data_IF_969303072040
#
_entry.id   IF_969303072040
#
_cell.length_a   1.000
_cell.length_b   1.000
_cell.length_c   1.000
_cell.angle_alpha   90.00
_cell.angle_beta   90.00
_cell.angle_gamma   90.00
#
_symmetry.space_group_name_H-M   'P 1'
#
loop_
_entity.id
_entity.type
_entity.pdbx_description
1 polymer ?
#
# COMPACT_ATOMS: atom_id res chain seq x y z
N UNK A 1 -17.16 69.08 97.56
CA UNK A 1 -18.13 70.08 96.64
C UNK A 1 -19.58 69.11 96.86
N UNK A 2 -20.26 70.20 96.98
CA UNK A 2 -21.93 69.49 97.03
C UNK A 2 -22.27 70.85 96.05
N UNK A 3 -23.02 69.92 95.08
CA UNK A 3 -23.46 70.10 94.33
C UNK A 3 -25.00 70.98 94.54
N UNK A 4 -24.84 72.06 94.18
CA UNK A 4 -26.74 72.89 94.80
C UNK A 4 -27.57 72.02 93.88
N UNK A 5 -28.56 72.30 95.24
CA UNK A 5 -29.74 71.30 94.49
C UNK A 5 -30.85 72.04 94.15
N UNK A 6 -30.49 73.05 94.01
CA UNK A 6 -31.44 74.25 93.26
C UNK A 6 -30.66 74.44 91.15
N UNK A 7 -29.34 73.98 91.82
CA UNK A 7 -28.70 73.83 89.66
C UNK A 7 -29.01 72.94 89.32
N UNK A 8 -29.18 71.58 90.21
CA UNK A 8 -29.46 70.08 89.95
C UNK A 8 -31.00 70.26 89.41
N UNK A 9 -31.74 70.96 89.81
CA UNK A 9 -32.99 70.61 89.25
C UNK A 9 -33.34 71.62 88.37
N UNK A 10 -33.23 72.97 88.35
CA UNK A 10 -33.22 73.81 86.90
C UNK A 10 -32.47 72.55 85.83
N UNK A 11 -31.22 72.55 85.79
CA UNK A 11 -30.83 71.29 84.85
C UNK A 11 -31.65 70.51 84.30
N UNK A 12 -31.86 70.53 85.13
CA UNK A 12 -32.49 68.21 85.02
C UNK A 12 -34.32 69.10 84.26
N UNK A 13 -34.39 70.54 84.39
CA UNK A 13 -35.59 71.27 83.83
C UNK A 13 -35.30 71.84 82.18
N UNK A 14 -34.41 72.13 82.40
CA UNK A 14 -33.92 72.40 81.27
C UNK A 14 -33.17 71.68 80.29
N UNK A 15 -32.88 70.29 80.43
CA UNK A 15 -32.98 68.91 79.93
C UNK A 15 -34.10 68.34 79.41
N UNK A 16 -34.95 68.57 79.82
CA UNK A 16 -36.51 68.08 80.03
C UNK A 16 -37.25 68.33 78.11
N UNK A 17 -37.23 69.45 78.01
CA UNK A 17 -37.85 69.55 76.31
C UNK A 17 -36.69 69.29 75.26
N UNK A 18 -35.51 69.00 75.82
CA UNK A 18 -34.44 68.33 74.82
C UNK A 18 -34.60 67.42 74.24
N UNK A 19 -35.32 66.24 75.24
CA UNK A 19 -35.02 64.94 74.99
C UNK A 19 -36.98 64.73 74.64
N UNK A 20 -36.62 64.12 73.08
CA UNK A 20 -38.53 63.73 72.70
C UNK A 20 -37.95 62.18 72.64
N UNK A 21 -38.62 61.13 73.81
CA UNK A 21 -38.90 60.27 73.59
C UNK A 21 -39.51 59.38 72.58
N UNK A 22 -40.29 59.88 72.22
CA UNK A 22 -41.35 59.72 71.15
C UNK A 22 -40.39 59.95 69.88
N UNK A 23 -39.97 60.64 69.19
CA UNK A 23 -39.19 60.74 68.19
C UNK A 23 -38.11 59.85 67.89
N UNK A 24 -37.61 59.74 69.40
CA UNK A 24 -35.92 58.74 69.51
C UNK A 24 -37.11 56.82 69.43
N UNK A 25 -38.10 57.24 70.04
CA UNK A 25 -38.69 55.74 69.43
C UNK A 25 -39.14 55.51 68.51
N UNK A 26 -39.38 56.29 66.96
CA UNK A 26 -39.96 56.53 65.69
C UNK A 26 -38.72 56.43 65.34
N UNK A 27 -37.19 56.53 65.39
CA UNK A 27 -36.47 56.80 65.00
C UNK A 27 -35.78 55.32 65.13
N UNK A 28 -35.34 54.92 65.99
CA UNK A 28 -35.44 52.87 67.13
C UNK A 28 -35.86 51.95 65.65
N UNK A 29 -37.40 52.26 65.87
CA UNK A 29 -38.26 51.53 64.85
C UNK A 29 -38.47 51.45 63.41
N UNK A 30 -37.77 53.12 62.82
CA UNK A 30 -37.30 52.86 61.34
C UNK A 30 -36.06 52.12 61.11
N UNK A 31 -35.40 52.43 62.22
CA UNK A 31 -33.96 51.77 61.44
C UNK A 31 -33.87 50.46 62.44
N UNK A 32 -34.70 49.66 63.02
CA UNK A 32 -35.11 48.20 63.22
C UNK A 32 -35.58 47.85 61.52
N UNK A 33 -36.68 48.03 61.50
CA UNK A 33 -37.16 48.16 59.15
C UNK A 33 -36.53 48.40 58.82
N UNK A 34 -34.87 49.02 58.57
CA UNK A 34 -33.96 49.47 57.71
C UNK A 34 -33.14 48.00 57.52
N UNK A 35 -32.97 47.54 58.90
CA UNK A 35 -32.17 46.26 59.49
C UNK A 35 -32.66 45.32 59.32
N UNK A 36 -34.00 45.19 59.53
CA UNK A 36 -34.42 43.80 58.61
C UNK A 36 -34.67 43.91 56.89
N UNK A 37 -35.08 45.08 56.85
CA UNK A 37 -34.66 44.90 55.05
C UNK A 37 -33.73 44.51 54.43
N UNK A 38 -32.39 45.11 55.61
CA UNK A 38 -30.98 44.89 54.67
C UNK A 38 -30.01 43.57 55.33
N UNK A 39 -31.06 42.89 55.86
CA UNK A 39 -30.91 41.43 56.77
C UNK A 39 -31.40 40.68 55.39
N UNK A 40 -32.40 40.91 55.02
CA UNK A 40 -33.35 40.21 53.83
C UNK A 40 -32.78 40.31 52.45
N UNK A 41 -32.41 41.54 52.61
CA UNK A 41 -31.63 41.64 51.06
C UNK A 41 -30.03 41.28 51.05
N UNK A 42 -29.32 41.03 52.30
CA UNK A 42 -28.15 40.41 52.49
C UNK A 42 -28.46 38.92 52.25
N UNK A 43 -29.02 38.29 53.27
CA UNK A 43 -29.62 36.80 52.55
C UNK A 43 -30.00 36.51 50.93
N UNK A 44 -30.97 37.33 50.54
CA UNK A 44 -30.92 37.07 49.67
C UNK A 44 -29.78 37.01 48.51
N UNK A 45 -28.83 38.05 48.50
CA UNK A 45 -27.76 38.27 47.45
C UNK A 45 -26.46 37.12 47.89
N UNK A 46 -26.44 36.61 49.55
CA UNK A 46 -25.78 35.34 49.51
C UNK A 46 -26.17 34.06 49.36
N UNK A 47 -27.60 33.83 49.01
CA UNK A 47 -28.12 32.61 48.50
C UNK A 47 -27.85 32.59 47.05
N UNK A 48 -28.39 34.08 46.38
CA UNK A 48 -27.81 33.73 45.17
C UNK A 48 -26.65 33.56 44.87
N UNK A 49 -25.82 34.00 45.10
CA UNK A 49 -24.12 33.76 45.20
C UNK A 49 -23.61 32.61 44.99
N UNK A 50 -24.81 32.00 46.14
CA UNK A 50 -24.10 30.47 46.49
C UNK A 50 -24.95 29.59 45.46
N UNK A 51 -25.80 29.86 45.06
CA UNK A 51 -26.47 29.44 43.80
C UNK A 51 -25.75 29.37 42.39
N UNK A 52 -24.90 30.13 42.17
CA UNK A 52 -24.41 30.94 41.18
C UNK A 52 -22.82 29.68 41.38
N UNK A 53 -21.98 29.74 42.73
CA UNK A 53 -21.04 29.18 42.88
C UNK A 53 -21.32 27.58 42.77
N UNK A 54 -22.59 27.04 43.23
CA UNK A 54 -22.90 25.81 43.05
C UNK A 54 -23.03 25.45 42.05
N UNK A 55 -23.50 26.34 40.95
CA UNK A 55 -23.83 25.78 39.29
C UNK A 55 -21.99 25.99 38.63
N UNK A 56 -21.79 26.97 39.16
CA UNK A 56 -20.22 26.67 38.63
C UNK A 56 -19.39 25.96 38.71
N UNK A 57 -19.49 25.49 40.37
CA UNK A 57 -18.32 24.05 40.40
C UNK A 57 -19.38 22.65 39.68
N UNK A 58 -20.32 22.82 39.50
CA UNK A 58 -20.99 21.28 38.14
C UNK A 58 -20.60 21.48 37.25
N UNK A 59 -20.75 23.03 36.35
CA UNK A 59 -19.95 22.91 35.40
C UNK A 59 -18.51 22.66 35.43
N UNK A 60 -17.55 23.59 36.40
CA UNK A 60 -16.08 22.63 36.33
C UNK A 60 -15.89 21.29 36.07
N UNK A 61 -16.55 20.82 37.35
CA UNK A 61 -16.48 18.88 37.14
C UNK A 61 -16.89 18.29 35.97
N UNK A 62 -18.20 18.94 35.42
CA UNK A 62 -18.30 18.11 34.20
C UNK A 62 -17.43 18.31 33.26
N UNK A 63 -17.06 19.70 32.84
CA UNK A 63 -15.46 20.47 31.88
C UNK A 63 -14.91 19.29 32.31
N UNK A 64 -14.16 19.37 33.33
CA UNK A 64 -12.98 18.48 33.76
C UNK A 64 -12.97 16.93 33.32
N UNK A 65 -14.20 16.56 33.85
CA UNK A 65 -14.32 15.19 33.09
C UNK A 65 -14.49 14.92 32.05
N UNK A 66 -15.62 15.90 31.39
CA UNK A 66 -15.05 16.10 29.89
C UNK A 66 -13.46 16.15 28.72
N UNK A 67 -12.74 17.07 30.11
CA UNK A 67 -11.43 17.29 29.43
C UNK A 67 -10.64 16.30 29.46
N UNK A 68 -10.89 15.47 30.70
CA UNK A 68 -9.94 14.48 30.86
C UNK A 68 -10.38 13.33 30.08
N UNK A 69 -9.08 12.63 28.93
CA UNK A 69 -8.91 11.74 28.32
C UNK A 69 -10.08 10.61 28.78
N UNK A 70 -10.62 9.93 27.98
CA UNK A 70 -11.46 9.10 28.71
C UNK A 70 -10.54 7.87 28.88
N UNK A 71 -10.89 7.09 29.60
CA UNK A 71 -10.16 5.83 29.95
C UNK A 71 -9.64 4.44 28.80
N UNK A 72 -11.13 4.84 28.04
CA UNK A 72 -11.23 4.03 26.94
C UNK A 72 -10.36 4.35 25.43
N UNK A 73 -9.94 5.73 25.82
CA UNK A 73 -8.62 5.51 24.39
C UNK A 73 -7.68 5.58 24.95
N UNK A 74 -6.49 4.83 24.18
CA UNK A 74 -5.21 4.84 24.48
C UNK A 74 -4.71 5.65 24.71
N UNK A 75 -3.74 5.38 25.61
CA UNK A 75 -2.64 6.99 25.98
C UNK A 75 -2.12 7.18 25.13
N UNK A 76 -1.64 8.61 25.36
CA UNK A 76 -1.09 9.23 24.15
C UNK A 76 0.46 8.56 23.87
N UNK A 77 0.96 8.12 24.32
CA UNK A 77 2.18 7.07 23.92
C UNK A 77 1.80 6.09 22.90
N UNK A 78 0.49 5.63 23.77
CA UNK A 78 0.16 4.31 22.84
C UNK A 78 -0.16 4.70 21.34
N UNK A 79 -0.86 5.83 21.41
CA UNK A 79 -1.60 6.49 20.14
C UNK A 79 -0.28 6.95 19.18
N UNK A 80 0.30 7.35 19.98
CA UNK A 80 1.97 7.91 19.22
C UNK A 80 2.72 6.63 18.86
N UNK A 81 2.71 5.44 19.55
CA UNK A 81 3.56 4.32 19.03
C UNK A 81 2.83 3.57 18.05
N UNK A 82 1.23 3.71 18.14
CA UNK A 82 0.49 2.94 16.77
C UNK A 82 0.39 4.15 15.71
N UNK A 83 0.66 5.15 16.01
CA UNK A 83 1.05 6.17 14.29
C UNK A 83 2.25 5.70 13.97
N UNK A 84 2.76 5.49 14.74
CA UNK A 84 4.78 5.67 14.30
C UNK A 84 4.06 3.57 13.86
N UNK A 85 4.23 2.77 14.09
CA UNK A 85 3.91 1.69 13.47
C UNK A 85 3.55 1.62 12.05
N UNK A 86 1.99 2.11 12.30
CA UNK A 86 1.24 2.49 10.76
C UNK A 86 1.89 2.84 10.00
N UNK A 87 2.35 3.81 10.47
CA UNK A 87 3.56 4.98 9.08
C UNK A 87 4.38 4.36 8.65
N UNK A 88 5.39 3.21 9.79
CA UNK A 88 6.06 2.18 9.27
C UNK A 88 5.41 1.09 8.39
N UNK A 89 4.86 0.97 8.43
CA UNK A 89 3.59 -0.15 7.67
C UNK A 89 3.74 0.36 6.45
N UNK A 90 2.83 1.80 6.29
CA UNK A 90 2.71 2.21 4.99
C UNK A 90 3.94 2.47 4.07
N UNK A 91 4.45 3.14 4.57
CA UNK A 91 5.90 2.97 3.83
C UNK A 91 6.75 1.65 3.56
N UNK A 92 6.46 0.96 4.15
CA UNK A 92 6.70 -0.75 3.94
C UNK A 92 6.35 -0.98 2.52
N UNK A 93 5.05 -1.28 2.67
CA UNK A 93 3.83 -1.52 1.66
C UNK A 93 3.73 -0.34 -0.01
N UNK A 94 4.36 0.69 0.59
CA UNK A 94 4.22 1.62 -0.39
C UNK A 94 5.66 1.29 -1.38
N UNK A 95 6.91 0.57 -0.29
CA UNK A 95 8.02 -0.01 -1.45
C UNK A 95 7.63 -0.75 -1.55
N UNK A 96 6.84 -1.99 -0.91
CA UNK A 96 6.71 -3.36 -1.98
C UNK A 96 5.46 -3.13 -3.37
N UNK A 97 4.85 -2.44 -3.21
CA UNK A 97 3.80 -2.05 -4.36
C UNK A 97 5.09 -1.43 -5.70
N UNK A 98 5.77 -0.40 -5.22
CA UNK A 98 6.54 0.05 -6.25
C UNK A 98 7.63 -0.92 -6.54
N UNK A 99 7.98 -2.00 -5.98
CA UNK A 99 8.72 -3.24 -6.29
C UNK A 99 8.34 -4.02 -6.98
N UNK A 100 6.76 -4.45 -6.93
CA UNK A 100 5.79 -5.43 -7.73
C UNK A 100 5.84 -4.83 -9.17
N UNK A 101 5.07 -3.22 -9.24
CA UNK A 101 5.20 -2.73 -10.37
C UNK A 101 6.14 -2.43 -11.17
N UNK A 102 7.42 -2.38 -10.45
CA UNK A 102 8.63 -2.55 -11.36
C UNK A 102 9.39 -4.12 -11.93
N UNK A 103 8.27 -4.99 -11.26
CA UNK A 103 8.17 -6.37 -11.52
C UNK A 103 7.69 -6.46 -12.91
N UNK A 104 6.62 -5.81 -12.65
CA UNK A 104 5.42 -6.39 -13.84
C UNK A 104 5.74 -5.98 -15.07
N UNK A 105 6.28 -4.57 -14.82
CA UNK A 105 6.53 -3.93 -16.19
C UNK A 105 7.21 -4.55 -16.73
N UNK A 106 8.73 -5.24 -16.00
CA UNK A 106 9.82 -5.85 -16.65
C UNK A 106 9.06 -7.22 -17.43
N UNK A 107 8.23 -8.02 -16.58
CA UNK A 107 7.34 -8.95 -17.36
C UNK A 107 6.57 -8.52 -18.72
N UNK A 108 6.09 -7.62 -18.46
CA UNK A 108 5.26 -6.64 -19.74
C UNK A 108 6.25 -6.89 -21.03
N UNK A 109 7.40 -5.97 -20.73
CA UNK A 109 8.66 -5.51 -21.54
C UNK A 109 9.07 -7.06 -22.50
N UNK A 110 9.67 -7.76 -21.37
CA UNK A 110 10.00 -9.45 -21.70
C UNK A 110 9.10 -9.83 -22.26
N UNK A 111 7.23 -10.17 -22.02
CA UNK A 111 6.73 -10.35 -22.50
C UNK A 111 6.42 -10.16 -24.21
N UNK A 112 6.63 -8.80 -24.39
CA UNK A 112 6.40 -8.16 -25.98
C UNK A 112 7.44 -8.00 -26.72
N UNK A 113 8.67 -8.56 -26.11
CA UNK A 113 9.85 -9.16 -26.82
C UNK A 113 9.31 -10.16 -27.33
N UNK A 114 9.48 -10.93 -26.76
CA UNK A 114 9.01 -12.67 -27.08
C UNK A 114 7.96 -12.99 -27.95
N UNK A 115 6.67 -11.52 -27.95
CA UNK A 115 5.64 -12.22 -28.61
C UNK A 115 6.12 -11.67 -30.30
N UNK A 116 7.13 -10.62 -30.13
CA UNK A 116 7.62 -10.17 -30.93
C UNK A 116 8.44 -11.07 -32.17
N UNK A 117 9.41 -11.82 -31.22
CA UNK A 117 10.13 -12.76 -31.33
C UNK A 117 9.37 -13.96 -32.24
N UNK A 118 8.29 -14.47 -31.75
CA UNK A 118 7.08 -15.66 -32.00
C UNK A 118 6.70 -14.93 -32.96
N UNK A 119 6.68 -13.61 -33.40
CA UNK A 119 5.62 -13.24 -34.81
C UNK A 119 6.91 -13.50 -35.63
N UNK A 120 7.82 -13.05 -35.31
CA UNK A 120 9.23 -12.86 -36.54
C UNK A 120 9.55 -14.61 -37.15
N UNK A 121 9.64 -15.71 -35.73
CA UNK A 121 9.49 -16.93 -36.08
C UNK A 121 8.49 -17.77 -37.13
N UNK A 122 7.24 -17.32 -36.87
CA UNK A 122 5.84 -17.94 -37.71
C UNK A 122 5.99 -17.30 -39.20
N UNK A 123 7.21 -15.85 -39.04
CA UNK A 123 7.17 -15.26 -40.47
C UNK A 123 8.23 -16.41 -41.33
N UNK A 124 9.35 -16.19 -40.30
CA UNK A 124 10.21 -17.21 -41.35
C UNK A 124 10.21 -18.97 -41.76
N UNK A 125 9.61 -18.84 -42.80
CA UNK A 125 9.93 -19.98 -43.04
C UNK A 125 11.57 -20.86 -43.91
N UNK A 126 11.92 -21.58 -42.76
CA UNK A 126 13.64 -22.25 -42.92
C UNK A 126 13.67 -23.28 -44.05
N UNK A 127 12.45 -23.52 -44.59
CA UNK A 127 12.51 -24.17 -46.13
C UNK A 127 12.96 -23.42 -47.30
N UNK A 128 12.54 -21.98 -46.90
CA UNK A 128 12.84 -20.88 -48.49
C UNK A 128 13.82 -20.38 -48.40
N UNK A 129 14.71 -19.70 -47.22
CA UNK A 129 16.22 -19.73 -46.74
C UNK A 129 17.03 -20.61 -47.18
N UNK A 130 17.21 -22.06 -46.96
CA UNK A 130 17.87 -22.42 -48.01
C UNK A 130 17.39 -23.01 -49.09
N UNK A 131 17.53 -22.72 -50.23
CA UNK A 131 17.88 -23.12 -51.92
C UNK A 131 18.45 -24.66 -52.27
N UNK A 132 17.49 -25.21 -51.36
CA UNK A 132 19.04 -27.17 -50.76
C UNK A 132 18.73 -26.79 -51.96
N UNK A 133 20.14 -27.19 -52.99
CA UNK A 133 20.32 -28.21 -54.58
C UNK A 133 19.98 -29.31 -54.24
N UNK A 134 18.05 -29.78 -55.08
CA UNK A 134 17.85 -31.00 -54.67
C UNK A 134 18.83 -31.82 -55.46
N UNK A 135 19.60 -31.60 -55.72
CA UNK A 135 20.51 -32.55 -56.40
C UNK A 135 21.29 -33.41 -55.33
N UNK A 136 21.89 -32.38 -55.10
CA UNK A 136 23.21 -32.36 -53.36
C UNK A 136 22.30 -33.24 -52.35
N UNK A 137 20.89 -32.78 -51.99
CA UNK A 137 20.13 -33.97 -51.36
C UNK A 137 20.05 -35.31 -52.12
N UNK A 138 19.61 -35.47 -53.11
CA UNK A 138 19.53 -36.64 -54.09
C UNK A 138 21.11 -37.39 -54.02
N UNK A 139 21.90 -36.83 -54.15
CA UNK A 139 23.15 -38.12 -53.91
C UNK A 139 23.91 -37.97 -52.69
N UNK A 140 23.26 -37.26 -51.80
CA UNK A 140 23.55 -37.28 -50.39
C UNK A 140 22.34 -38.83 -49.75
N UNK A 141 21.70 -38.45 -50.26
CA UNK A 141 20.47 -39.68 -50.20
C UNK A 141 21.31 -41.20 -50.99
N UNK A 142 21.76 -41.01 -52.18
CA UNK A 142 22.61 -42.42 -52.96
C UNK A 142 23.07 -42.86 -52.45
N UNK A 143 24.32 -41.67 -51.78
CA UNK A 143 25.35 -42.11 -50.89
C UNK A 143 25.11 -42.76 -49.76
N UNK A 144 23.84 -42.30 -48.77
CA UNK A 144 23.93 -43.07 -47.39
C UNK A 144 22.48 -44.49 -47.78
N UNK A 145 22.44 -44.79 -49.38
CA UNK A 145 21.66 -45.95 -49.30
C UNK A 145 22.70 -46.76 -49.85
N UNK A 146 24.16 -46.34 -50.11
CA UNK A 146 25.59 -47.31 -50.23
C UNK A 146 26.10 -47.12 -51.85
N UNK A 147 25.40 -46.34 -52.65
CA UNK A 147 25.50 -46.20 -54.23
C UNK A 147 27.20 -44.81 -53.91
N UNK A 148 28.30 -44.93 -54.19
CA UNK A 148 29.32 -44.35 -53.97
C UNK A 148 29.67 -44.52 -55.70
N UNK A 149 29.65 -42.83 -56.44
CA UNK A 149 30.50 -42.83 -58.05
C UNK A 149 31.88 -42.70 -57.40
N UNK A 150 32.65 -43.27 -58.29
CA UNK A 150 34.05 -43.13 -58.44
C UNK A 150 34.29 -42.33 -60.00
N UNK A 151 34.37 -41.38 -59.85
CA UNK A 151 35.03 -40.00 -61.01
C UNK A 151 36.23 -40.43 -61.38
N UNK A 152 36.59 -40.17 -63.06
CA UNK A 152 37.58 -40.11 -63.48
C UNK A 152 38.61 -39.02 -63.27
N UNK A 153 39.88 -38.81 -63.47
CA UNK A 153 40.47 -37.34 -63.78
C UNK A 153 39.60 -36.83 -64.48
N UNK A 154 39.00 -36.62 -65.50
CA UNK A 154 38.24 -36.07 -66.30
C UNK A 154 36.73 -35.40 -65.91
N UNK A 155 35.88 -36.28 -64.78
CA UNK A 155 34.80 -35.67 -64.47
C UNK A 155 33.75 -37.07 -64.44
N UNK A 156 34.06 -38.05 -65.82
CA UNK A 156 33.04 -39.03 -66.35
C UNK A 156 32.93 -39.98 -64.65
N UNK A 157 32.34 -40.92 -64.66
CA UNK A 157 32.05 -42.04 -64.13
C UNK A 157 32.55 -43.24 -64.54
N UNK A 158 33.79 -43.50 -63.65
CA UNK A 158 34.78 -44.75 -64.52
C UNK A 158 33.98 -46.11 -63.70
N UNK A 159 33.35 -46.16 -62.42
CA UNK A 159 32.79 -47.68 -61.85
C UNK A 159 31.80 -46.49 -60.53
N UNK A 160 31.04 -47.78 -59.96
CA UNK A 160 29.96 -47.40 -59.11
C UNK A 160 30.81 -48.37 -57.98
N UNK A 161 30.37 -47.89 -56.80
CA UNK A 161 30.48 -49.02 -55.65
C UNK A 161 29.37 -48.79 -55.09
N UNK A 162 29.05 -50.03 -54.76
CA UNK A 162 27.79 -50.56 -53.85
C UNK A 162 28.36 -51.22 -53.06
N UNK A 163 27.76 -50.57 -51.83
CA UNK A 163 28.02 -51.18 -50.65
C UNK A 163 26.53 -52.07 -50.03
N UNK A 164 26.45 -53.10 -50.10
CA UNK A 164 25.40 -54.15 -49.72
C UNK A 164 24.82 -54.11 -47.85
N UNK A 165 24.09 -54.15 -48.05
CA UNK A 165 23.07 -54.09 -46.57
C UNK A 165 24.09 -55.03 -45.62
N UNK A 166 24.82 -56.18 -46.00
CA UNK A 166 25.63 -57.16 -45.39
C UNK A 166 26.88 -56.44 -44.92
N UNK A 167 27.39 -54.81 -45.43
CA UNK A 167 28.60 -54.99 -45.40
C UNK A 167 29.46 -55.09 -46.65
N UNK A 168 29.11 -56.17 -47.51
CA UNK A 168 29.78 -56.14 -48.64
C UNK A 168 29.89 -55.25 -49.46
N UNK A 169 30.69 -54.20 -50.19
CA UNK A 169 31.14 -53.96 -51.08
C UNK A 169 31.84 -54.56 -53.02
N UNK A 170 30.41 -53.89 -53.70
CA UNK A 170 30.68 -54.16 -55.13
C UNK A 170 31.19 -53.20 -56.08
N UNK A 171 32.11 -53.70 -56.68
CA UNK A 171 32.51 -52.93 -57.62
C UNK A 171 31.83 -53.27 -59.60
N UNK A 172 31.12 -52.47 -59.52
CA UNK A 172 30.33 -52.26 -60.90
C UNK A 172 31.47 -51.13 -61.70
N UNK A 173 31.71 -51.61 -62.54
CA UNK A 173 32.02 -50.70 -64.31
C UNK A 173 31.36 -50.98 -65.29
N UNK A 174 31.41 -49.50 -66.16
CA UNK A 174 30.19 -49.04 -67.05
C UNK A 174 30.93 -49.78 -68.16
N UNK A 175 32.14 -50.58 -68.38
CA UNK A 175 32.62 -50.79 -69.41
C UNK A 175 32.07 -52.07 -70.29
N UNK A 176 30.84 -52.70 -69.93
CA UNK A 176 29.94 -53.59 -70.32
C UNK A 176 28.74 -53.04 -70.90
N UNK A 177 28.78 -53.45 -72.63
CA UNK A 177 27.72 -53.16 -73.32
C UNK A 177 26.07 -53.78 -72.75
N UNK A 178 25.65 -53.07 -71.46
CA UNK A 178 24.57 -53.49 -70.76
C UNK A 178 23.66 -52.32 -71.21
N UNK A 179 22.24 -52.31 -71.09
CA UNK A 179 21.12 -51.44 -71.17
C UNK A 179 21.13 -50.69 -69.37
N UNK A 180 20.64 -49.34 -70.01
CA UNK A 180 20.83 -48.62 -69.04
C UNK A 180 19.76 -49.72 -67.62
N UNK A 181 18.48 -50.02 -68.19
CA UNK A 181 18.04 -51.14 -67.22
C UNK A 181 18.72 -52.40 -66.45
N UNK A 182 18.97 -52.95 -67.36
CA UNK A 182 20.18 -53.98 -66.88
C UNK A 182 20.90 -53.65 -65.70
N UNK A 183 21.56 -52.42 -66.35
CA UNK A 183 22.52 -51.88 -65.01
C UNK A 183 21.89 -51.66 -63.87
N UNK A 184 21.09 -50.54 -63.77
CA UNK A 184 19.92 -49.83 -62.76
C UNK A 184 19.62 -51.49 -61.57
N UNK A 185 18.60 -52.63 -62.53
CA UNK A 185 18.60 -53.67 -61.78
C UNK A 185 19.66 -54.31 -61.27
N UNK A 186 20.63 -54.80 -61.53
CA UNK A 186 22.05 -55.50 -60.90
C UNK A 186 22.14 -54.18 -59.78
N UNK A 187 22.17 -52.98 -59.94
CA UNK A 187 22.54 -52.38 -58.81
C UNK A 187 22.22 -52.25 -57.91
N UNK A 188 21.07 -52.57 -57.88
CA UNK A 188 19.82 -52.93 -56.98
C UNK A 188 19.53 -53.67 -56.17
N UNK A 189 20.33 -55.25 -56.97
CA UNK A 189 19.97 -56.64 -56.82
C UNK A 189 21.16 -56.56 -55.77
N UNK A 190 22.50 -55.51 -56.03
CA UNK A 190 23.78 -55.79 -55.54
C UNK A 190 23.32 -54.84 -54.22
N UNK A 191 22.74 -54.16 -54.50
CA UNK A 191 22.75 -53.33 -53.36
C UNK A 191 21.64 -53.66 -51.52
N UNK A 192 20.72 -54.43 -52.23
CA UNK A 192 19.94 -55.62 -51.77
C UNK A 192 20.23 -56.87 -51.50
N UNK A 193 21.23 -57.18 -51.47
CA UNK A 193 22.12 -58.54 -51.22
C UNK A 193 22.53 -57.74 -49.69
#
# INVERSE_FOLDING_TARGET
MSIDIQEAIQGIRDMAPVIDPDEDYLTVAAMEEQMTKRSVQRKREYEDAHGKLKALSRILDAVRTSSTRPPSVPSAEIHAETVNELDASGLSLAKAINDAESAVSRKEAELARLKEEARALEKSDPAAEHDLDGTTLRLQIFRGLGFEPVLDKDGNIEKMLVESTSGDVHVVKDDEPRSDYETADLLWKLAAS
#
